data_IF_438632715845
#
_entry.id   IF_438632715845
#
_cell.length_a   1.000
_cell.length_b   1.000
_cell.length_c   1.000
_cell.angle_alpha   90.00
_cell.angle_beta   90.00
_cell.angle_gamma   90.00
#
_symmetry.space_group_name_H-M   'P 1'
#
loop_
_entity.id
_entity.type
_entity.pdbx_description
1 polymer ?
#
# COMPACT_ATOMS: atom_id res chain seq x y z
N UNK A 1 17.14 22.30 20.93
CA UNK A 1 15.52 23.17 20.39
C UNK A 1 15.98 23.65 18.97
N UNK A 2 17.15 24.52 18.75
CA UNK A 2 17.71 25.00 17.72
C UNK A 2 18.45 24.31 16.72
N UNK A 3 19.82 23.51 17.63
CA UNK A 3 20.48 22.36 16.88
C UNK A 3 19.70 21.26 16.51
N UNK A 4 18.59 21.09 17.38
CA UNK A 4 17.65 19.89 17.13
C UNK A 4 16.28 20.37 15.64
N UNK A 5 16.79 21.57 15.33
CA UNK A 5 15.66 21.84 14.09
C UNK A 5 14.19 21.77 14.27
N UNK A 6 13.90 22.12 15.99
CA UNK A 6 12.29 21.62 15.91
C UNK A 6 12.49 23.79 15.95
N UNK A 7 12.92 24.95 16.22
CA UNK A 7 13.03 26.06 16.63
C UNK A 7 13.97 26.60 15.24
N UNK A 8 13.89 27.90 14.52
CA UNK A 8 14.79 28.11 14.02
C UNK A 8 14.54 29.82 14.61
N UNK A 9 16.05 30.44 14.91
CA UNK A 9 16.23 31.52 15.65
C UNK A 9 16.56 32.57 14.21
N UNK A 10 15.72 33.98 14.68
CA UNK A 10 16.11 35.13 13.50
C UNK A 10 16.28 36.31 14.29
N UNK A 11 17.22 37.22 14.12
CA UNK A 11 17.50 38.34 15.12
C UNK A 11 18.28 38.45 15.59
N UNK A 12 18.46 39.59 16.22
CA UNK A 12 19.64 39.55 17.64
C UNK A 12 19.42 40.25 18.34
N UNK A 13 19.88 40.17 19.65
CA UNK A 13 19.84 41.15 20.19
C UNK A 13 17.91 41.30 21.08
N UNK A 14 17.36 42.01 21.33
CA UNK A 14 16.01 42.30 21.64
C UNK A 14 15.25 42.29 20.81
N UNK A 15 15.95 42.09 19.38
CA UNK A 15 14.88 41.33 18.14
C UNK A 15 14.73 39.93 17.85
N UNK A 16 15.28 39.71 19.30
CA UNK A 16 15.43 37.67 18.58
C UNK A 16 13.79 37.15 18.60
N UNK A 17 13.43 36.26 17.45
CA UNK A 17 12.36 35.99 17.32
C UNK A 17 12.34 34.31 16.93
N UNK A 18 11.47 33.58 17.22
CA UNK A 18 11.47 32.07 16.84
C UNK A 18 10.16 31.91 16.43
N UNK A 19 10.84 30.80 15.07
CA UNK A 19 9.64 30.25 14.56
C UNK A 19 10.24 28.71 14.36
N UNK A 20 8.86 28.22 14.29
CA UNK A 20 8.93 26.34 13.77
C UNK A 20 10.13 25.73 12.95
N UNK A 21 10.79 25.34 13.47
CA UNK A 21 11.98 24.67 12.47
C UNK A 21 11.64 23.97 11.39
N UNK A 22 12.66 23.06 11.20
CA UNK A 22 12.44 22.00 9.56
C UNK A 22 11.60 20.96 10.80
N UNK A 23 11.92 20.21 11.66
CA UNK A 23 11.23 19.14 12.66
C UNK A 23 10.16 19.80 13.18
N UNK A 24 9.33 18.99 12.47
CA UNK A 24 7.51 19.30 13.35
C UNK A 24 6.85 18.05 13.23
N UNK A 25 6.02 17.86 14.41
CA UNK A 25 5.35 16.35 14.72
C UNK A 25 4.14 17.00 15.55
N UNK A 26 3.18 16.14 15.31
CA UNK A 26 2.06 16.80 16.14
C UNK A 26 1.13 14.66 15.90
N UNK A 27 0.53 14.64 17.08
CA UNK A 27 0.33 13.26 17.38
C UNK A 27 -1.72 13.82 17.92
N UNK A 28 -1.99 13.03 17.42
CA UNK A 28 -3.67 12.63 17.82
C UNK A 28 -4.54 11.91 18.06
N UNK A 29 -4.74 12.13 19.28
CA UNK A 29 -5.97 10.67 19.15
C UNK A 29 -7.61 10.98 19.00
N UNK A 30 -8.30 10.38 18.26
CA UNK A 30 -9.39 10.74 18.29
C UNK A 30 -10.53 9.08 19.02
N UNK A 31 -11.81 9.69 19.12
CA UNK A 31 -12.68 8.11 19.12
C UNK A 31 -13.07 8.11 17.55
N UNK A 32 -13.29 6.74 17.66
CA UNK A 32 -14.07 6.75 16.05
C UNK A 32 -15.16 6.80 15.71
N UNK A 33 -16.00 6.74 16.97
CA UNK A 33 -17.62 7.02 17.05
C UNK A 33 -17.76 8.57 17.01
N UNK A 34 -18.56 8.43 15.88
CA UNK A 34 -18.88 9.91 14.95
C UNK A 34 -17.50 11.18 14.59
N UNK A 35 -16.79 10.43 14.57
CA UNK A 35 -15.66 11.05 13.50
C UNK A 35 -16.04 10.92 12.10
N UNK A 36 -15.70 12.46 11.67
CA UNK A 36 -15.54 12.95 10.29
C UNK A 36 -14.32 13.13 10.21
N UNK A 37 -14.29 12.41 8.54
CA UNK A 37 -12.92 12.04 8.10
C UNK A 37 -12.51 13.34 7.67
N UNK A 38 -12.52 14.30 7.34
CA UNK A 38 -12.36 15.40 6.70
C UNK A 38 -11.62 16.99 7.66
N UNK A 39 -12.44 16.60 9.03
CA UNK A 39 -12.37 17.55 9.58
C UNK A 39 -10.80 17.37 10.44
N UNK A 40 -10.67 16.43 10.95
CA UNK A 40 -8.99 16.09 10.99
C UNK A 40 -7.86 16.79 10.88
N UNK A 41 -7.61 16.89 9.41
CA UNK A 41 -6.75 17.49 8.55
C UNK A 41 -6.74 18.71 8.47
N UNK A 42 -7.66 19.16 8.01
CA UNK A 42 -7.93 20.88 8.02
C UNK A 42 -7.56 21.74 9.89
N UNK A 43 -8.25 20.98 10.30
CA UNK A 43 -8.30 21.59 12.26
C UNK A 43 -7.01 21.14 12.83
N UNK A 44 -6.22 19.92 12.44
CA UNK A 44 -5.67 19.40 13.32
C UNK A 44 -4.09 19.88 13.29
N UNK A 45 -3.76 19.48 11.63
CA UNK A 45 -2.49 19.30 10.85
C UNK A 45 -1.84 20.12 10.04
N UNK A 46 -2.82 20.22 9.00
CA UNK A 46 -2.40 20.79 7.54
C UNK A 46 -1.79 22.14 8.19
N UNK A 47 -2.51 23.80 8.65
CA UNK A 47 -1.60 24.51 9.19
C UNK A 47 -0.36 24.48 10.01
N UNK A 48 0.26 23.52 10.32
CA UNK A 48 1.35 23.26 11.29
C UNK A 48 2.74 22.76 10.41
N UNK A 49 2.67 22.31 9.13
CA UNK A 49 3.25 21.75 8.29
C UNK A 49 3.44 22.36 6.94
N UNK A 50 4.62 22.95 6.82
CA UNK A 50 5.57 23.68 5.44
C UNK A 50 5.75 22.26 4.02
N UNK A 51 4.69 21.66 3.81
CA UNK A 51 5.01 20.38 2.57
C UNK A 51 5.24 21.90 1.49
N UNK A 52 5.95 20.78 0.43
CA UNK A 52 5.69 20.95 -1.21
C UNK A 52 4.45 20.73 -1.13
N UNK A 53 3.51 21.62 -2.50
CA UNK A 53 1.57 21.60 -2.86
C UNK A 53 1.87 20.02 -3.08
N UNK A 54 2.64 19.46 -3.73
CA UNK A 54 2.47 18.18 -4.16
C UNK A 54 2.06 17.01 -3.00
N UNK A 55 3.68 17.30 -2.48
CA UNK A 55 3.77 16.21 -1.13
C UNK A 55 2.67 16.71 -0.14
N UNK A 56 1.89 17.58 0.17
CA UNK A 56 0.66 18.21 1.00
C UNK A 56 -0.22 17.79 0.42
N UNK A 57 -0.50 17.22 -0.98
CA UNK A 57 -1.63 16.80 -1.89
C UNK A 57 -1.67 14.90 -1.61
N UNK A 58 -0.83 14.60 -1.88
CA UNK A 58 -0.24 13.19 -1.04
C UNK A 58 -0.52 12.96 0.50
N UNK A 59 0.06 13.76 0.84
CA UNK A 59 -0.37 13.41 2.06
C UNK A 59 -1.76 13.40 2.82
N UNK A 60 -2.26 14.54 2.30
CA UNK A 60 -3.63 14.56 2.86
C UNK A 60 -4.56 13.43 2.27
N UNK A 61 -4.05 12.85 0.87
CA UNK A 61 -4.69 11.83 0.22
C UNK A 61 -4.55 10.63 1.29
N UNK A 62 -3.14 10.15 1.66
CA UNK A 62 -3.01 9.50 2.47
C UNK A 62 -3.70 9.39 3.63
N UNK A 63 -3.69 10.57 4.23
CA UNK A 63 -4.22 10.82 5.89
C UNK A 63 -5.57 10.31 5.55
N UNK A 64 -6.23 11.42 4.87
CA UNK A 64 -8.19 10.79 4.63
C UNK A 64 -8.40 9.13 4.33
N UNK A 65 -7.30 8.97 3.47
CA UNK A 65 -7.81 6.98 2.87
C UNK A 65 -7.38 6.10 4.30
N UNK A 66 -6.35 6.61 5.18
CA UNK A 66 -6.34 5.90 6.36
C UNK A 66 -6.79 6.15 7.37
N UNK A 67 -7.25 7.20 7.61
CA UNK A 67 -8.55 7.58 8.79
C UNK A 67 -9.93 6.78 8.32
N UNK A 68 -9.88 6.69 7.27
CA UNK A 68 -11.49 6.05 6.68
C UNK A 68 -11.23 4.72 6.74
N UNK A 69 -10.20 4.07 6.52
CA UNK A 69 -10.09 2.62 6.75
C UNK A 69 -9.93 2.37 7.92
N UNK A 70 -9.52 3.19 9.10
CA UNK A 70 -9.93 2.83 10.70
C UNK A 70 -11.59 3.27 11.17
N UNK A 71 -12.08 4.13 10.76
CA UNK A 71 -13.25 4.66 10.88
C UNK A 71 -14.04 3.57 10.18
N UNK A 72 -14.22 3.22 8.98
CA UNK A 72 -15.29 2.12 8.48
C UNK A 72 -15.06 0.43 8.58
N UNK A 73 -13.64 0.14 8.96
CA UNK A 73 -13.42 -1.42 8.70
C UNK A 73 -12.70 -1.53 10.08
N UNK A 74 -12.40 -1.05 10.99
CA UNK A 74 -11.41 -1.46 12.06
C UNK A 74 -12.24 -2.21 12.97
N UNK A 75 -13.61 -1.81 13.13
CA UNK A 75 -13.98 -2.19 14.36
C UNK A 75 -13.53 -1.74 16.06
N UNK A 76 -12.48 -1.05 15.93
CA UNK A 76 -12.23 -0.30 16.71
C UNK A 76 -12.76 0.83 17.75
N UNK A 77 -12.60 1.34 18.84
CA UNK A 77 -12.42 2.51 19.70
C UNK A 77 -11.93 3.56 19.15
N UNK A 78 -10.61 3.70 19.23
CA UNK A 78 -9.79 5.11 18.91
C UNK A 78 -8.90 4.60 17.47
N UNK A 79 -8.30 6.13 17.20
CA UNK A 79 -7.09 6.10 16.17
C UNK A 79 -6.40 6.78 16.92
N UNK A 80 -5.25 6.22 16.30
CA UNK A 80 -3.82 7.83 16.90
C UNK A 80 -3.43 8.12 15.44
N UNK A 81 -3.25 9.48 15.20
CA UNK A 81 -2.22 9.64 14.10
C UNK A 81 -1.00 10.52 14.56
N UNK A 82 0.11 10.58 13.74
CA UNK A 82 0.96 10.79 13.95
C UNK A 82 1.69 11.62 12.60
N UNK A 83 1.65 12.55 12.20
CA UNK A 83 2.63 13.49 11.30
C UNK A 83 3.90 14.23 11.80
N UNK A 84 4.87 13.80 11.05
CA UNK A 84 5.90 14.17 11.13
C UNK A 84 6.43 14.50 9.91
N UNK A 85 7.23 15.90 9.83
CA UNK A 85 8.12 16.57 9.10
C UNK A 85 9.78 16.62 9.64
N UNK A 86 10.18 16.00 8.73
CA UNK A 86 11.87 15.90 8.56
C UNK A 86 12.18 17.07 7.76
N UNK A 87 13.83 17.20 7.42
CA UNK A 87 14.85 18.12 6.66
C UNK A 87 13.95 17.52 5.04
N UNK A 88 13.79 16.01 5.49
CA UNK A 88 14.11 15.82 4.03
C UNK A 88 12.53 14.89 3.35
N UNK A 89 11.58 14.33 4.63
CA UNK A 89 10.79 13.57 4.16
C UNK A 89 9.46 14.01 5.44
N UNK A 90 8.09 13.88 4.98
CA UNK A 90 7.13 14.23 5.60
C UNK A 90 6.84 12.24 6.04
N UNK A 91 6.07 11.72 7.32
CA UNK A 91 6.07 10.92 7.90
C UNK A 91 4.75 11.00 8.41
N UNK A 92 4.16 9.73 8.02
CA UNK A 92 2.37 9.45 8.38
C UNK A 92 2.42 8.48 9.20
N UNK A 93 1.76 8.22 10.33
CA UNK A 93 1.36 7.12 11.06
C UNK A 93 0.23 7.00 11.05
N UNK A 94 -0.81 6.31 10.97
CA UNK A 94 -2.21 5.75 11.52
C UNK A 94 -2.82 4.80 12.26
N UNK A 95 -2.52 4.32 13.57
CA UNK A 95 -3.03 3.51 14.13
C UNK A 95 -4.37 2.97 14.71
N UNK A 96 -5.23 2.28 14.68
CA UNK A 96 -6.25 2.12 15.05
C UNK A 96 -5.92 0.73 16.18
N UNK A 97 -6.89 0.53 17.54
CA UNK A 97 -7.63 -0.11 18.12
C UNK A 97 -8.41 -1.39 17.47
N UNK A 98 -8.41 -2.08 16.48
CA UNK A 98 -9.41 -2.96 15.76
C UNK A 98 -9.23 -4.03 16.06
N UNK A 99 -9.42 -4.87 15.22
CA UNK A 99 -9.25 -6.30 15.01
C UNK A 99 -8.50 -6.76 14.22
N UNK A 100 -7.71 -5.57 13.55
CA UNK A 100 -6.96 -5.32 12.43
C UNK A 100 -7.31 -6.21 10.89
N UNK A 101 -6.90 -5.83 9.98
CA UNK A 101 -7.12 -5.49 8.35
C UNK A 101 -6.78 -7.44 7.94
N UNK A 102 -5.73 -7.75 8.27
CA UNK A 102 -5.69 -9.23 8.03
C UNK A 102 -7.15 -10.10 8.55
N UNK A 103 -6.67 -10.14 9.58
CA UNK A 103 -8.17 -10.65 10.44
C UNK A 103 -9.28 -10.76 9.69
N UNK A 104 -9.51 -9.15 9.68
CA UNK A 104 -10.88 -8.63 8.77
C UNK A 104 -10.85 -9.69 7.27
N UNK A 105 -9.54 -9.21 6.38
CA UNK A 105 -10.17 -9.74 5.60
C UNK A 105 -10.38 -11.28 5.22
N UNK A 106 -9.85 -11.83 6.26
CA UNK A 106 -9.49 -13.58 6.29
C UNK A 106 -11.01 -13.42 6.57
N UNK A 107 -11.65 -13.41 7.52
CA UNK A 107 -12.57 -13.35 8.05
C UNK A 107 -13.77 -13.19 6.82
N UNK A 108 -14.12 -12.18 6.17
CA UNK A 108 -15.12 -12.41 5.38
C UNK A 108 -14.45 -12.52 3.93
N UNK A 109 -13.73 -13.14 3.38
CA UNK A 109 -13.35 -13.35 2.41
C UNK A 109 -12.93 -15.29 2.95
N UNK A 110 -12.96 -15.58 3.52
CA UNK A 110 -12.44 -17.24 4.24
C UNK A 110 -11.74 -17.41 3.70
N UNK A 111 -10.56 -16.87 4.14
CA UNK A 111 -9.27 -16.91 3.87
C UNK A 111 -8.53 -17.76 5.18
N UNK A 112 -7.72 -18.88 4.84
CA UNK A 112 -7.01 -19.03 6.03
C UNK A 112 -5.49 -18.54 6.37
N UNK A 113 -4.71 -17.54 5.51
CA UNK A 113 -3.62 -17.00 5.42
C UNK A 113 -3.87 -15.67 5.09
N UNK A 114 -2.96 -14.84 6.59
CA UNK A 114 -2.72 -13.46 6.11
C UNK A 114 -1.69 -12.93 5.08
N UNK A 115 -1.11 -14.08 4.75
CA UNK A 115 -0.15 -13.57 3.36
C UNK A 115 -1.13 -13.89 2.06
N UNK A 116 -1.95 -14.80 2.29
CA UNK A 116 -3.18 -14.33 1.00
C UNK A 116 -3.92 -13.60 1.27
N UNK A 117 -4.47 -13.04 2.25
CA UNK A 117 -5.39 -11.59 2.46
C UNK A 117 -3.98 -10.43 1.84
N UNK A 118 -3.18 -10.59 2.25
CA UNK A 118 -1.69 -9.64 1.45
C UNK A 118 -1.90 -9.52 0.31
N UNK A 119 -2.02 -10.62 -0.43
CA UNK A 119 -1.78 -10.81 -2.03
C UNK A 119 -3.11 -10.48 -2.83
N UNK A 120 -4.19 -10.69 -1.70
CA UNK A 120 -5.26 -10.04 -2.23
C UNK A 120 -5.46 -8.26 -1.96
N UNK A 121 -5.08 -7.88 -1.18
CA UNK A 121 -4.80 -6.57 -0.76
C UNK A 121 -3.71 -6.16 -1.75
N UNK A 122 -3.05 -6.29 -1.80
CA UNK A 122 -1.67 -5.66 -3.17
C UNK A 122 -2.53 -5.73 -4.46
N UNK A 123 -3.61 -6.29 -5.03
CA UNK A 123 -3.91 -6.30 -6.58
C UNK A 123 -4.96 -5.02 -6.12
N UNK A 124 -5.29 -4.48 -5.54
CA UNK A 124 -5.89 -3.55 -5.25
C UNK A 124 -7.68 -4.13 -5.27
N UNK A 125 -8.41 -3.03 -5.49
CA UNK A 125 -10.30 -2.88 -5.78
C UNK A 125 -10.71 -4.38 -4.59
N UNK A 126 -10.22 -4.63 -3.10
CA UNK A 126 -10.68 -5.36 -2.52
C UNK A 126 -11.29 -4.25 -1.63
N UNK A 127 -12.48 -4.63 -0.73
CA UNK A 127 -13.52 -3.84 0.24
C UNK A 127 -14.24 -4.69 0.67
N UNK A 128 -14.25 -4.68 2.19
CA UNK A 128 -15.38 -5.78 3.00
C UNK A 128 -16.84 -4.84 2.75
N UNK A 129 -16.70 -3.75 2.41
CA UNK A 129 -18.27 -2.63 2.11
C UNK A 129 -18.01 -2.13 0.48
N UNK A 130 -18.35 -3.19 -0.47
CA UNK A 130 -18.72 -3.14 -1.92
C UNK A 130 -19.80 -1.56 -1.98
N UNK A 131 -20.38 -1.58 -1.24
CA UNK A 131 -21.89 -0.55 -1.80
C UNK A 131 -21.41 0.71 -1.25
N UNK A 132 -20.02 0.79 -0.57
CA UNK A 132 -19.55 2.36 -0.08
C UNK A 132 -18.28 2.48 -0.26
N UNK A 133 -17.34 1.44 -0.62
CA UNK A 133 -15.95 1.63 -1.27
C UNK A 133 -15.35 0.97 -2.31
N UNK A 134 -14.99 1.30 -2.84
CA UNK A 134 -14.00 0.96 -4.65
C UNK A 134 -13.08 -0.20 -4.27
N UNK A 135 -12.25 0.09 -2.61
CA UNK A 135 -11.40 -0.72 -2.67
C UNK A 135 -9.74 -0.10 -2.83
N UNK A 136 -9.69 0.70 -3.19
CA UNK A 136 -8.46 1.20 -4.41
C UNK A 136 -7.55 2.25 -2.89
N UNK A 137 -7.99 2.83 -1.92
CA UNK A 137 -7.35 3.72 -1.07
C UNK A 137 -6.25 3.06 -0.83
N UNK A 138 -5.76 1.94 -0.45
CA UNK A 138 -4.65 1.63 0.46
C UNK A 138 -3.67 1.30 -0.64
N UNK A 139 -4.30 0.65 -1.68
CA UNK A 139 -3.11 0.53 -2.42
C UNK A 139 -2.85 1.60 -3.37
N UNK A 140 -3.55 3.01 -3.55
CA UNK A 140 -2.80 4.01 -4.26
C UNK A 140 -1.88 4.24 -2.96
N UNK A 141 -2.63 4.61 -1.71
CA UNK A 141 -1.87 5.32 -0.89
C UNK A 141 -0.17 4.29 -0.37
N UNK A 142 -0.33 3.31 -0.75
CA UNK A 142 1.24 2.69 -0.84
C UNK A 142 1.82 2.66 -1.99
N UNK A 143 1.28 3.56 -2.92
CA UNK A 143 2.32 3.79 -4.35
C UNK A 143 2.85 4.99 -4.30
N UNK A 144 2.13 6.23 -3.32
CA UNK A 144 2.49 7.71 -3.07
C UNK A 144 3.45 7.97 -2.63
N UNK A 145 3.74 6.33 -1.42
CA UNK A 145 4.92 6.39 -0.61
C UNK A 145 6.07 5.92 -1.43
N UNK A 146 7.38 6.20 -0.23
CA UNK A 146 8.62 5.57 -0.77
C UNK A 146 8.56 4.45 0.16
N UNK A 147 8.46 4.86 1.79
CA UNK A 147 8.54 3.74 2.40
C UNK A 147 7.17 3.63 3.06
N UNK A 148 6.36 2.19 2.61
CA UNK A 148 5.12 1.94 3.22
C UNK A 148 5.20 0.62 4.09
N UNK A 149 4.97 0.63 5.64
CA UNK A 149 4.62 -0.22 6.69
C UNK A 149 3.54 -0.72 6.62
N UNK A 150 3.05 -1.77 6.53
CA UNK A 150 1.62 -2.37 7.43
C UNK A 150 1.45 -3.10 8.23
N UNK A 151 1.07 -3.24 9.43
CA UNK A 151 1.55 -4.18 10.52
C UNK A 151 -0.03 -4.08 10.64
N UNK A 152 -0.62 -5.09 11.72
CA UNK A 152 -2.08 -5.94 11.25
C UNK A 152 -1.65 -6.92 12.85
N UNK A 153 -2.29 -6.72 14.08
CA UNK A 153 -1.84 -7.80 14.95
C UNK A 153 -0.25 -8.33 15.14
N UNK A 154 -0.20 -9.42 14.68
CA UNK A 154 1.23 -10.49 14.44
C UNK A 154 1.70 -10.69 13.22
N UNK A 155 1.13 -9.73 12.36
CA UNK A 155 1.61 -9.73 10.63
C UNK A 155 1.75 -8.59 10.35
N UNK A 156 3.31 -8.05 9.56
CA UNK A 156 3.61 -7.30 8.93
C UNK A 156 4.11 -7.76 7.57
N UNK A 157 3.96 -6.40 6.41
CA UNK A 157 4.30 -6.56 5.26
C UNK A 157 4.63 -4.98 4.93
N UNK A 158 5.77 -4.70 4.01
CA UNK A 158 6.60 -3.62 3.86
C UNK A 158 6.70 -3.57 1.77
N UNK A 159 6.78 -2.15 1.75
CA UNK A 159 7.36 -1.87 0.13
C UNK A 159 8.00 -0.81 0.35
N UNK A 160 9.09 -0.81 -0.59
CA UNK A 160 9.72 0.22 -0.68
C UNK A 160 10.02 0.93 -2.12
N UNK A 161 9.79 1.41 -2.36
CA UNK A 161 9.62 2.40 -3.81
C UNK A 161 11.02 2.36 -4.54
N UNK A 162 11.99 2.19 -3.68
CA UNK A 162 13.21 2.19 -4.70
C UNK A 162 13.46 0.55 -4.82
N UNK A 163 13.03 -0.26 -4.59
CA UNK A 163 13.15 -1.83 -3.98
C UNK A 163 12.09 -2.39 -5.43
N UNK A 164 12.57 -3.21 -6.83
CA UNK A 164 11.99 -4.04 -7.19
C UNK A 164 11.00 -5.00 -7.02
N UNK A 165 11.44 -5.65 -5.64
CA UNK A 165 10.59 -6.49 -5.23
C UNK A 165 9.19 -6.67 -4.57
N UNK A 166 8.79 -5.68 -4.76
CA UNK A 166 7.08 -5.32 -4.29
C UNK A 166 7.09 -5.17 -3.04
N UNK A 167 6.33 -6.00 -2.69
CA UNK A 167 5.67 -6.42 -0.80
C UNK A 167 6.47 -7.65 -0.38
N UNK A 168 6.84 -7.17 0.78
CA UNK A 168 7.72 -8.95 1.44
C UNK A 168 7.17 -8.59 3.06
N UNK A 169 7.15 -9.90 3.59
CA UNK A 169 6.86 -9.86 4.82
C UNK A 169 7.96 -8.97 5.75
N UNK A 170 7.23 -8.26 6.40
CA UNK A 170 8.12 -6.98 7.90
C UNK A 170 8.33 -7.99 9.52
N UNK A 171 8.92 -7.33 10.16
CA UNK A 171 8.67 -7.44 11.65
C UNK A 171 7.07 -7.01 12.31
N UNK A 172 6.57 -7.89 12.83
CA UNK A 172 5.37 -7.39 13.51
C UNK A 172 5.65 -6.44 14.84
N UNK A 173 4.55 -5.41 15.10
CA UNK A 173 4.93 -5.34 15.79
C UNK A 173 4.03 -5.44 17.80
N UNK A 174 3.68 -6.51 17.21
CA UNK A 174 2.57 -7.48 18.11
C UNK A 174 1.66 -6.52 19.34
N UNK A 175 0.86 -5.98 18.36
CA UNK A 175 -0.23 -4.49 18.57
C UNK A 175 -1.26 -5.36 18.19
N UNK A 176 -2.47 -4.94 18.61
CA UNK A 176 -3.97 -5.37 18.34
C UNK A 176 -4.37 -4.07 17.48
N UNK A 177 -5.14 -4.34 16.38
CA UNK A 177 -5.44 -3.56 15.42
C UNK A 177 -4.17 -3.42 13.98
N UNK A 178 -4.43 -2.30 13.36
CA UNK A 178 -4.20 -1.90 12.31
C UNK A 178 -2.99 -0.99 12.42
N UNK A 179 -1.69 -0.38 12.31
CA UNK A 179 -1.11 0.30 12.38
C UNK A 179 -0.26 0.38 10.57
N UNK A 180 -0.23 2.06 10.11
CA UNK A 180 0.34 1.91 9.06
C UNK A 180 1.22 2.94 8.84
N UNK A 181 2.25 2.89 8.71
CA UNK A 181 3.56 3.57 8.70
C UNK A 181 3.44 3.83 7.11
N UNK A 182 3.99 5.35 6.44
CA UNK A 182 4.99 5.78 5.71
C UNK A 182 5.58 6.70 5.49
N UNK A 183 6.19 7.33 4.67
CA UNK A 183 7.33 8.29 4.66
C UNK A 183 7.62 8.71 2.96
N UNK A 184 7.47 9.96 2.90
CA UNK A 184 6.76 10.64 1.56
C UNK A 184 8.41 11.42 1.58
N UNK A 185 9.07 11.48 0.63
CA UNK A 185 10.46 12.28 0.47
C UNK A 185 9.79 14.04 -0.21
N UNK A 186 10.05 14.97 0.54
CA UNK A 186 9.89 16.31 0.49
C UNK A 186 10.16 16.70 -1.31
N UNK A 187 11.05 16.08 -1.83
CA UNK A 187 11.32 16.50 -2.78
C UNK A 187 11.22 15.65 -4.39
N UNK A 188 9.97 14.62 -3.68
CA UNK A 188 9.48 13.75 -4.64
C UNK A 188 8.95 14.38 -5.89
N UNK A 189 9.28 13.91 -7.32
CA UNK A 189 8.55 14.79 -8.07
C UNK A 189 6.78 13.57 -8.78
N UNK A 190 6.50 12.85 -7.56
CA UNK A 190 5.24 12.46 -7.47
C UNK A 190 3.90 13.33 -7.93
N UNK A 191 2.95 13.24 -8.37
CA UNK A 191 2.03 13.71 -7.92
C UNK A 191 0.95 12.49 -7.96
N UNK A 192 -0.56 12.90 -7.26
CA UNK A 192 -1.63 12.00 -7.15
C UNK A 192 -2.04 11.86 -8.64
N UNK A 193 -2.09 12.36 -9.77
CA UNK A 193 -2.37 12.45 -11.03
C UNK A 193 -1.40 11.17 -11.40
N UNK A 194 -0.19 11.37 -11.38
CA UNK A 194 0.79 10.17 -11.36
C UNK A 194 0.41 9.11 -11.55
N UNK A 195 0.29 8.85 -10.25
CA UNK A 195 0.55 7.55 -9.71
C UNK A 195 -1.12 6.63 -10.38
N UNK A 196 -2.17 7.58 -10.15
CA UNK A 196 -3.69 7.02 -10.79
C UNK A 196 -3.15 6.82 -12.13
N UNK A 197 -2.40 7.78 -13.07
CA UNK A 197 -2.36 7.94 -14.72
C UNK A 197 -1.87 6.51 -14.78
N UNK A 198 -0.60 5.85 -14.04
CA UNK A 198 0.50 4.94 -14.41
C UNK A 198 -0.92 3.59 -13.93
N UNK A 199 -1.65 3.55 -13.38
CA UNK A 199 -2.76 2.38 -13.17
C UNK A 199 -3.94 2.57 -14.22
N UNK A 200 -4.18 3.35 -15.23
CA UNK A 200 -5.17 3.27 -16.28
C UNK A 200 -4.22 3.35 -17.41
N UNK A 201 -5.16 2.60 -18.75
CA UNK A 201 -4.83 2.01 -19.76
C UNK A 201 -5.03 3.40 -20.59
N UNK A 202 -5.79 4.16 -20.85
CA UNK A 202 -5.62 5.17 -21.29
C UNK A 202 -5.14 6.10 -20.55
N UNK A 203 -4.51 5.91 -19.78
CA UNK A 203 -3.77 7.41 -18.70
C UNK A 203 -4.41 8.22 -18.37
N UNK A 204 -5.08 8.27 -18.09
CA UNK A 204 -6.56 9.65 -17.44
C UNK A 204 -6.19 9.43 -16.43
N UNK A 205 -5.98 8.29 -15.18
CA UNK A 205 -6.46 7.51 -14.40
C UNK A 205 -7.86 7.73 -13.43
N UNK A 206 -8.67 7.83 -14.78
CA UNK A 206 -10.36 7.90 -14.42
C UNK A 206 -10.33 6.36 -13.82
N UNK A 207 -9.68 5.01 -14.46
CA UNK A 207 -10.34 4.01 -14.34
C UNK A 207 -8.94 3.11 -13.83
N UNK A 208 -8.89 2.28 -12.51
CA UNK A 208 -8.21 1.45 -12.36
C UNK A 208 -8.34 0.26 -13.01
N UNK A 209 -7.30 0.14 -14.29
CA UNK A 209 -7.18 -1.15 -15.17
C UNK A 209 -5.91 -1.77 -15.38
N UNK A 210 -5.22 -1.35 -14.49
CA UNK A 210 -3.69 -1.90 -14.58
C UNK A 210 -3.32 -2.31 -12.89
N UNK A 211 -3.07 -3.60 -12.67
CA UNK A 211 -2.54 -3.91 -11.39
C UNK A 211 -0.93 -4.94 -11.54
N UNK A 212 -0.46 -4.66 -10.12
CA UNK A 212 1.18 -5.23 -10.10
C UNK A 212 0.66 -6.66 -8.90
N UNK A 213 0.77 -7.61 -9.26
CA UNK A 213 0.68 -8.87 -8.37
C UNK A 213 2.04 -9.26 -7.91
N UNK A 214 2.28 -9.46 -6.87
CA UNK A 214 3.81 -9.64 -6.20
C UNK A 214 3.42 -11.21 -5.68
N UNK A 215 4.47 -11.92 -6.66
CA UNK A 215 4.06 -13.34 -7.01
C UNK A 215 4.43 -13.90 -5.49
N UNK A 216 5.50 -13.22 -5.29
CA UNK A 216 6.04 -13.53 -3.86
C UNK A 216 5.33 -14.07 -2.84
N UNK A 217 4.49 -13.54 -2.52
CA UNK A 217 3.39 -13.63 -1.51
C UNK A 217 2.56 -14.55 -2.11
N UNK A 218 2.23 -15.02 -3.12
CA UNK A 218 1.64 -16.00 -3.21
C UNK A 218 2.59 -17.99 -2.97
N UNK A 219 3.91 -17.66 -3.07
CA UNK A 219 5.08 -18.44 -3.01
C UNK A 219 5.54 -19.36 -1.61
N UNK A 220 5.47 -20.47 -1.24
CA UNK A 220 5.60 -20.80 -0.09
C UNK A 220 7.07 -20.59 -0.26
N UNK A 221 7.85 -21.03 1.48
CA UNK A 221 9.07 -21.18 1.77
C UNK A 221 9.87 -22.81 0.89
N UNK A 222 8.92 -23.84 1.18
CA UNK A 222 9.26 -24.77 0.82
C UNK A 222 9.27 -25.32 -0.62
N UNK A 223 8.46 -24.81 -1.29
CA UNK A 223 7.88 -25.00 -2.59
C UNK A 223 8.09 -24.39 -3.60
N UNK A 224 7.97 -22.93 -3.55
CA UNK A 224 7.94 -21.86 -3.95
C UNK A 224 6.69 -22.29 -4.98
N UNK A 225 6.17 -21.66 -6.34
CA UNK A 225 5.11 -21.48 -7.02
C UNK A 225 5.26 -22.54 -8.05
N UNK A 226 4.56 -24.08 -7.47
CA UNK A 226 4.43 -25.33 -8.09
C UNK A 226 3.27 -25.57 -8.86
N UNK A 227 1.89 -25.18 -7.84
CA UNK A 227 0.78 -26.22 -8.30
C UNK A 227 -0.30 -25.05 -8.86
N UNK A 228 -1.43 -25.71 -9.02
CA UNK A 228 -2.63 -25.28 -9.90
C UNK A 228 -3.32 -24.46 -9.09
N UNK A 229 -2.99 -25.09 -7.64
CA UNK A 229 -3.64 -24.02 -6.42
C UNK A 229 -3.72 -22.87 -6.19
N UNK A 230 -1.92 -22.45 -6.07
CA UNK A 230 -1.09 -21.32 -6.48
C UNK A 230 -1.76 -20.54 -7.51
N UNK A 231 -1.68 -21.22 -8.85
CA UNK A 231 -1.77 -20.19 -9.77
C UNK A 231 -3.45 -19.68 -9.82
N UNK A 232 -4.42 -20.40 -8.85
CA UNK A 232 -5.80 -19.91 -9.17
C UNK A 232 -5.57 -19.00 -7.95
N UNK A 233 -5.03 -19.03 -6.73
CA UNK A 233 -5.25 -17.81 -5.81
C UNK A 233 -4.50 -16.87 -6.39
N UNK A 234 -3.07 -16.60 -7.15
CA UNK A 234 -2.92 -15.60 -8.09
C UNK A 234 -4.07 -14.85 -9.25
N UNK A 235 -4.81 -15.58 -9.61
CA UNK A 235 -5.93 -15.32 -10.61
C UNK A 235 -6.95 -15.12 -10.19
N UNK A 236 -7.11 -15.01 -8.78
CA UNK A 236 -8.43 -14.57 -7.69
C UNK A 236 -8.84 -13.00 -8.25
N UNK A 237 -9.83 -12.75 -8.25
CA UNK A 237 -9.93 -11.54 -8.86
C UNK A 237 -9.52 -10.83 -10.02
N UNK A 238 -8.17 -10.96 -10.44
CA UNK A 238 -7.65 -10.36 -11.81
C UNK A 238 -8.84 -9.98 -13.19
N UNK A 239 -10.03 -10.91 -13.30
CA UNK A 239 -11.22 -10.14 -14.20
C UNK A 239 -11.34 -8.80 -14.05
N UNK A 240 -11.05 -8.33 -12.70
CA UNK A 240 -11.59 -7.19 -12.46
C UNK A 240 -10.38 -5.90 -13.20
N UNK A 241 -9.53 -6.43 -13.72
CA UNK A 241 -8.60 -5.85 -14.48
C UNK A 241 -8.80 -6.12 -15.84
N UNK A 242 -7.79 -5.55 -16.48
CA UNK A 242 -7.47 -5.53 -18.37
C UNK A 242 -5.69 -5.55 -18.66
N UNK A 243 -5.31 -5.28 -17.73
CA UNK A 243 -3.59 -5.46 -17.64
C UNK A 243 -3.68 -5.75 -15.82
N UNK A 244 -3.07 -7.37 -15.46
CA UNK A 244 -1.64 -7.51 -14.50
C UNK A 244 -0.57 -8.32 -14.63
N UNK A 245 0.20 -7.14 -14.55
CA UNK A 245 1.60 -7.53 -14.28
C UNK A 245 2.12 -8.22 -12.96
N UNK A 246 2.27 -9.59 -13.48
CA UNK A 246 2.64 -10.76 -12.77
C UNK A 246 4.32 -10.05 -12.18
N UNK A 247 4.50 -10.06 -11.09
CA UNK A 247 6.09 -9.54 -10.79
C UNK A 247 6.64 -11.09 -10.10
N UNK A 248 7.86 -11.14 -10.82
CA UNK A 248 8.24 -12.72 -10.36
C UNK A 248 9.69 -12.16 -9.75
N UNK A 249 9.99 -11.15 -9.40
CA UNK A 249 11.01 -10.64 -8.47
C UNK A 249 11.15 -11.39 -7.19
N UNK A 250 12.53 -12.23 -6.85
CA UNK A 250 12.18 -13.14 -6.11
C UNK A 250 12.15 -14.93 -6.07
N UNK A 251 11.80 -14.74 -7.27
CA UNK A 251 11.17 -15.89 -7.99
C UNK A 251 12.11 -16.76 -8.25
N UNK A 252 13.20 -17.39 -8.15
CA UNK A 252 14.37 -18.36 -8.62
C UNK A 252 13.39 -18.85 -10.16
N UNK A 253 12.26 -19.67 -9.50
CA UNK A 253 11.68 -21.01 -10.79
C UNK A 253 10.27 -21.18 -10.32
N UNK A 254 9.42 -21.61 -11.21
CA UNK A 254 8.17 -21.79 -11.38
C UNK A 254 7.59 -23.43 -11.67
N UNK A 255 6.87 -24.29 -11.24
CA UNK A 255 6.53 -25.34 -11.44
C UNK A 255 5.40 -25.56 -12.79
N UNK A 256 5.92 -26.08 -13.60
CA UNK A 256 4.81 -26.43 -14.97
C UNK A 256 3.47 -26.19 -15.05
N UNK A 257 2.92 -26.99 -13.77
CA UNK A 257 1.26 -27.39 -13.31
C UNK A 257 0.75 -25.37 -12.67
N UNK A 258 1.59 -24.42 -11.92
CA UNK A 258 1.34 -23.61 -11.92
C UNK A 258 1.71 -22.49 -13.33
N UNK A 259 2.74 -22.64 -13.93
CA UNK A 259 2.84 -21.90 -15.57
C UNK A 259 1.21 -22.63 -16.32
N UNK A 260 1.12 -23.72 -16.47
CA UNK A 260 0.32 -24.01 -17.26
C UNK A 260 -1.41 -23.68 -16.81
N UNK A 261 -1.80 -23.44 -15.80
CA UNK A 261 -3.09 -22.44 -15.51
C UNK A 261 -3.18 -21.20 -15.75
N UNK A 262 -1.92 -20.61 -15.27
CA UNK A 262 -1.78 -19.09 -15.75
C UNK A 262 -1.81 -18.96 -16.80
N UNK A 263 -1.04 -19.50 -17.42
CA UNK A 263 -0.70 -18.69 -18.69
C UNK A 263 -0.92 -19.23 -20.20
N UNK A 264 -2.00 -20.49 -19.96
CA UNK A 264 -2.78 -21.07 -20.92
C UNK A 264 -3.97 -21.34 -20.55
N UNK A 265 -4.66 -22.00 -19.18
CA UNK A 265 -5.73 -21.93 -19.01
C UNK A 265 -6.40 -20.34 -18.69
N UNK A 266 -5.79 -20.13 -17.97
CA UNK A 266 -6.41 -19.20 -17.15
C UNK A 266 -6.79 -17.66 -18.67
N UNK A 267 -6.03 -17.41 -19.49
CA UNK A 267 -6.30 -16.65 -20.98
C UNK A 267 -7.46 -16.73 -21.51
N UNK A 268 -7.93 -18.34 -21.96
CA UNK A 268 -8.56 -19.01 -22.29
C UNK A 268 -10.72 -18.92 -21.70
N UNK A 269 -10.19 -18.75 -20.14
CA UNK A 269 -11.51 -18.29 -19.46
C UNK A 269 -12.02 -16.66 -19.58
N UNK A 270 -10.52 -16.33 -19.45
CA UNK A 270 -10.72 -14.95 -19.34
C UNK A 270 -10.26 -14.17 -20.85
N UNK A 271 -10.27 -13.83 -21.72
CA UNK A 271 -9.53 -13.29 -23.12
C UNK A 271 -9.68 -11.79 -22.95
N UNK A 272 -10.21 -11.16 -21.98
CA UNK A 272 -10.10 -9.43 -21.82
C UNK A 272 -8.86 -8.99 -20.97
N UNK A 273 -8.46 -10.42 -20.23
CA UNK A 273 -7.29 -10.13 -19.05
C UNK A 273 -6.17 -9.85 -19.68
N UNK A 274 -4.83 -9.14 -20.09
CA UNK A 274 -3.60 -9.48 -20.33
C UNK A 274 -3.17 -9.28 -19.07
N UNK A 275 -2.55 -10.77 -19.53
CA UNK A 275 -1.00 -11.34 -18.38
C UNK A 275 0.16 -10.28 -18.66
N UNK A 276 1.14 -9.90 -17.64
CA UNK A 276 2.21 -9.04 -18.25
C UNK A 276 3.42 -9.94 -16.84
N UNK A 277 4.15 -11.07 -17.98
CA UNK A 277 5.26 -11.30 -17.08
C UNK A 277 6.17 -10.28 -16.81
N UNK A 278 6.80 -9.92 -15.38
CA UNK A 278 7.51 -9.31 -15.10
C UNK A 278 9.00 -9.50 -14.15
N UNK A 279 10.46 -9.29 -14.43
CA UNK A 279 11.62 -9.08 -13.46
C UNK A 279 11.60 -10.85 -13.49
N UNK A 280 11.13 -11.69 -14.48
CA UNK A 280 11.80 -13.12 -14.56
C UNK A 280 12.75 -13.52 -14.74
N UNK A 281 13.33 -14.54 -13.44
CA UNK A 281 14.88 -15.47 -13.87
C UNK A 281 14.47 -15.98 -15.16
N UNK A 282 15.84 -16.49 -15.69
CA UNK A 282 15.97 -17.00 -17.24
C UNK A 282 15.46 -18.15 -16.93
N UNK A 283 15.48 -19.29 -15.44
CA UNK A 283 14.64 -20.70 -15.59
C UNK A 283 12.96 -20.19 -15.37
N UNK A 284 12.02 -19.11 -15.09
CA UNK A 284 10.71 -18.58 -14.89
C UNK A 284 10.70 -18.62 -16.62
N UNK A 285 11.09 -18.15 -17.41
CA UNK A 285 10.91 -17.18 -18.29
C UNK A 285 11.04 -18.49 -20.14
N UNK A 286 11.84 -19.28 -19.42
CA UNK A 286 11.84 -20.72 -20.11
C UNK A 286 10.80 -21.52 -19.84
N UNK A 287 10.32 -21.47 -18.89
CA UNK A 287 9.15 -22.12 -18.51
C UNK A 287 7.89 -21.36 -19.05
N UNK A 288 7.51 -20.33 -18.94
CA UNK A 288 6.75 -19.70 -19.36
C UNK A 288 6.65 -19.60 -21.03
N UNK A 289 8.09 -19.27 -21.81
CA UNK A 289 8.06 -19.35 -23.00
C UNK A 289 7.14 -21.19 -23.72
N UNK A 290 8.09 -22.20 -22.89
CA UNK A 290 7.51 -23.57 -22.86
C UNK A 290 6.02 -23.71 -22.91
N UNK A 291 5.26 -22.63 -22.18
CA UNK A 291 3.72 -22.96 -21.99
C UNK A 291 3.25 -22.20 -23.47
N UNK A 292 3.63 -21.26 -23.76
CA UNK A 292 2.83 -20.15 -24.51
C UNK A 292 3.01 -20.93 -25.73
N UNK A 293 4.40 -21.74 -26.47
CA UNK A 293 4.47 -21.82 -27.36
C UNK A 293 4.18 -23.22 -27.87
N UNK A 294 3.38 -23.60 -27.01
CA UNK A 294 2.99 -24.79 -27.19
C UNK A 294 1.34 -25.30 -27.43
#
# INVERSE_FOLDING_TARGET
>A
MIDSQWLTRTGHGKDVRYAPGLLRQIVRHYALDGLAEDLPWSRDFARYFALPPNVQRLTQHAFCELLNNAIDHSDGTGVTVSLRQTPSHVQLLVSDDGCGVFDKICHTFALEDPQIAMLELSKGKLTTQPERHTGHGLYFTSRLADVFDLHANDHAFQHRSWEGTGWRPGRPMNRLGTSVYLSIALDTPRTLESVMNAHSLDGTGVRFERTAVPLQLAATPEAGLESRAQARLVAARLTRFRLAELDFSGIPHIGHSFADELFRVLPQHQPTLNLSPINMSPAVAAMVDSIVTA
#
